data_IF_902004449628
#
_entry.id   IF_902004449628
#
_cell.length_a   1.000
_cell.length_b   1.000
_cell.length_c   1.000
_cell.angle_alpha   90.00
_cell.angle_beta   90.00
_cell.angle_gamma   90.00
#
_symmetry.space_group_name_H-M   'P 1'
#
loop_
_entity.id
_entity.type
_entity.pdbx_description
1 polymer ?
#
# COMPACT_ATOMS: atom_id res chain seq x y z
N UNK A 1 31.62 -34.90 21.95
CA UNK A 1 30.02 -34.96 22.44
C UNK A 1 29.96 -33.68 22.64
N UNK A 2 29.70 -32.09 22.09
CA UNK A 2 28.86 -31.92 21.16
C UNK A 2 29.01 -31.25 20.17
N UNK A 3 28.15 -31.13 19.10
CA UNK A 3 28.44 -30.01 17.88
C UNK A 3 27.80 -28.56 17.56
N UNK A 4 28.27 -27.89 16.97
CA UNK A 4 27.61 -26.46 17.33
C UNK A 4 26.87 -25.95 16.52
N UNK A 5 25.79 -25.65 17.59
CA UNK A 5 23.66 -24.92 16.18
C UNK A 5 23.90 -23.59 15.93
N UNK A 6 24.17 -24.02 14.43
CA UNK A 6 23.19 -22.95 13.74
C UNK A 6 23.20 -22.21 12.89
N UNK A 7 23.97 -21.71 12.28
CA UNK A 7 24.40 -20.77 10.74
C UNK A 7 23.00 -20.66 10.79
N UNK A 8 22.11 -20.32 10.96
CA UNK A 8 20.88 -20.36 10.73
C UNK A 8 20.33 -18.72 10.52
N UNK A 9 20.61 -18.05 10.70
CA UNK A 9 19.85 -16.65 10.20
C UNK A 9 21.06 -15.87 8.89
N UNK A 10 20.73 -16.62 7.94
CA UNK A 10 20.58 -15.53 7.09
C UNK A 10 19.70 -14.91 6.22
N UNK A 11 20.14 -13.85 6.46
CA UNK A 11 19.45 -12.55 5.57
C UNK A 11 20.81 -11.21 5.52
N UNK A 12 21.10 -11.25 4.64
CA UNK A 12 21.98 -10.22 3.95
C UNK A 12 20.73 -9.33 3.50
N UNK A 13 20.67 -8.29 4.23
CA UNK A 13 19.37 -6.65 3.78
C UNK A 13 20.36 -6.08 3.21
N UNK A 14 21.45 -6.92 1.75
CA UNK A 14 21.69 -5.82 1.19
C UNK A 14 20.96 -4.25 0.67
N UNK A 15 21.20 -3.09 0.10
CA UNK A 15 20.14 -2.14 -0.28
C UNK A 15 19.25 -2.24 -1.35
N UNK A 16 18.28 -3.59 -1.31
CA UNK A 16 17.21 -3.64 -1.80
C UNK A 16 16.12 -2.90 -0.90
N UNK A 17 15.43 -2.06 -1.52
CA UNK A 17 14.41 -1.81 -0.54
C UNK A 17 13.08 -3.05 -0.79
N UNK A 18 13.56 -3.28 0.51
CA UNK A 18 12.80 -4.44 1.04
C UNK A 18 11.19 -4.23 0.67
N UNK A 19 10.23 -5.25 -0.10
CA UNK A 19 8.93 -4.94 0.00
C UNK A 19 7.89 -4.77 1.40
N UNK A 20 8.37 -4.90 2.33
CA UNK A 20 8.06 -5.01 3.57
C UNK A 20 8.39 -3.09 3.97
N UNK A 21 9.40 -2.45 3.66
CA UNK A 21 9.38 -1.26 3.63
C UNK A 21 8.76 -0.28 3.11
N UNK A 22 8.38 -1.09 2.16
CA UNK A 22 7.54 -0.23 0.68
C UNK A 22 6.12 0.00 1.92
N UNK A 23 5.66 -1.57 2.08
CA UNK A 23 4.49 -1.33 2.87
C UNK A 23 4.33 -1.07 4.29
N UNK A 24 5.56 -0.40 4.95
CA UNK A 24 5.28 0.15 6.13
C UNK A 24 5.68 1.66 5.80
N UNK A 25 6.35 2.25 4.68
CA UNK A 25 5.57 3.66 4.29
C UNK A 25 4.81 3.93 3.37
N UNK A 26 4.11 3.04 3.22
CA UNK A 26 2.39 3.49 2.29
C UNK A 26 1.28 3.74 3.39
N UNK A 27 1.79 2.51 4.66
CA UNK A 27 0.64 2.33 6.33
C UNK A 27 1.15 3.37 6.43
N UNK A 28 2.02 4.28 6.79
CA UNK A 28 2.57 5.51 7.47
C UNK A 28 1.54 6.72 6.37
N UNK A 29 1.61 6.73 5.02
CA UNK A 29 0.86 7.53 4.59
C UNK A 29 -0.34 7.45 4.53
N UNK A 30 -0.89 6.26 4.68
CA UNK A 30 -2.32 6.19 4.68
C UNK A 30 -3.15 6.06 6.16
N UNK A 31 -1.66 6.34 7.48
CA UNK A 31 -2.36 6.67 8.08
C UNK A 31 -2.32 8.24 8.54
N UNK A 32 -1.64 8.75 7.93
CA UNK A 32 -1.55 10.37 7.71
C UNK A 32 -3.13 10.75 7.05
N UNK A 33 -3.55 10.21 5.76
CA UNK A 33 -4.72 10.39 5.53
C UNK A 33 -5.78 10.09 6.60
N UNK A 34 -6.00 8.79 7.37
CA UNK A 34 -6.80 8.43 8.19
C UNK A 34 -7.28 9.54 8.93
N UNK A 35 -6.03 10.05 10.04
CA UNK A 35 -6.03 10.95 10.83
C UNK A 35 -6.62 12.31 10.47
N UNK A 36 -6.31 12.75 9.56
CA UNK A 36 -7.20 14.05 8.71
C UNK A 36 -8.41 13.83 8.31
N UNK A 37 -8.71 13.04 7.63
CA UNK A 37 -9.94 12.22 7.24
C UNK A 37 -11.10 12.13 9.04
N UNK A 38 -10.22 11.32 10.15
CA UNK A 38 -11.38 11.17 11.08
C UNK A 38 -11.22 12.87 11.75
N UNK A 39 -10.58 13.35 11.68
CA UNK A 39 -10.77 15.20 11.94
C UNK A 39 -11.83 16.05 11.79
N UNK A 40 -11.97 15.85 10.20
CA UNK A 40 -12.84 15.86 8.77
C UNK A 40 -14.15 15.15 9.42
N UNK A 41 -14.41 13.87 9.68
CA UNK A 41 -15.23 13.08 9.42
C UNK A 41 -15.85 12.63 8.33
N UNK A 42 -14.85 12.58 7.33
CA UNK A 42 -14.79 12.02 6.14
C UNK A 42 -15.06 11.01 5.94
N UNK A 43 -16.33 10.23 6.03
CA UNK A 43 -16.82 8.82 6.58
C UNK A 43 -16.48 8.09 4.66
N UNK A 44 -16.53 8.14 4.13
CA UNK A 44 -16.71 7.53 2.80
C UNK A 44 -15.23 7.45 2.48
N UNK A 45 -14.30 8.52 2.17
CA UNK A 45 -13.14 8.30 2.09
C UNK A 45 -12.32 7.50 3.54
N UNK A 46 -12.70 7.20 4.64
CA UNK A 46 -12.18 6.50 5.63
C UNK A 46 -12.85 4.59 4.97
N UNK A 47 -14.15 4.75 4.62
CA UNK A 47 -14.71 3.61 4.60
C UNK A 47 -14.14 2.70 3.23
N UNK A 48 -13.67 3.34 2.66
CA UNK A 48 -12.79 3.40 1.23
C UNK A 48 -11.41 2.20 1.60
N UNK A 49 -10.49 3.16 2.88
CA UNK A 49 -8.89 3.36 3.20
C UNK A 49 -9.08 1.85 3.92
N UNK A 50 -10.15 2.29 5.26
CA UNK A 50 -10.52 0.74 5.79
C UNK A 50 -10.75 -0.61 5.20
N UNK A 51 -11.23 -0.24 4.33
CA UNK A 51 -11.43 -1.91 3.45
C UNK A 51 -10.04 -2.63 3.19
N UNK A 52 -9.08 -1.55 3.08
CA UNK A 52 -7.52 -2.09 2.20
C UNK A 52 -6.57 -2.18 3.31
N UNK A 53 -7.08 -1.35 4.22
CA UNK A 53 -5.72 -1.32 5.01
C UNK A 53 -6.16 -1.39 6.23
N UNK A 54 -5.06 -1.68 7.51
CA UNK A 54 -3.76 -1.69 7.44
C UNK A 54 -3.18 -2.77 6.14
N UNK A 55 -2.13 -2.77 5.50
CA UNK A 55 -1.13 -3.69 4.73
C UNK A 55 -0.42 -4.09 5.61
N UNK A 56 -0.77 -5.91 5.88
CA UNK A 56 -0.53 -6.69 6.68
C UNK A 56 0.97 -7.40 5.93
N UNK A 57 0.44 -7.78 5.15
CA UNK A 57 1.03 -8.84 4.05
C UNK A 57 2.02 -7.19 2.68
N UNK A 58 3.29 -7.82 2.77
CA UNK A 58 3.31 -7.04 1.41
C UNK A 58 4.00 -7.72 0.09
N UNK A 59 2.70 -7.81 -0.35
CA UNK A 59 2.34 -8.67 -1.30
C UNK A 59 2.44 -8.01 -2.50
N UNK A 60 2.33 -8.24 -3.83
CA UNK A 60 2.02 -7.19 -5.17
C UNK A 60 0.23 -7.56 -4.74
N UNK A 61 -0.59 -8.48 -4.52
CA UNK A 61 -2.37 -8.38 -4.27
C UNK A 61 -2.50 -7.38 -3.57
N UNK A 62 -1.79 -7.13 -2.13
CA UNK A 62 -2.15 -6.05 -1.40
C UNK A 62 -2.11 -4.56 -1.94
N UNK A 63 -0.78 -4.65 -2.77
CA UNK A 63 -0.47 -3.31 -2.91
C UNK A 63 -1.76 -3.04 -4.22
N UNK A 64 -1.88 -4.31 -5.39
CA UNK A 64 -2.72 -3.91 -6.18
C UNK A 64 -4.36 -3.42 -5.16
N UNK A 65 -4.84 -4.06 -4.37
CA UNK A 65 -5.90 -3.92 -4.01
C UNK A 65 -6.05 -2.76 -3.17
N UNK A 66 -4.64 -2.14 -2.45
CA UNK A 66 -4.79 -0.84 -1.86
C UNK A 66 -4.84 0.37 -3.18
N UNK A 67 -4.68 0.12 -4.47
CA UNK A 67 -4.03 0.79 -5.58
C UNK A 67 -5.84 1.14 -6.19
N UNK A 68 -6.10 -0.18 -6.44
CA UNK A 68 -7.64 -0.22 -7.25
C UNK A 68 -8.68 0.58 -6.67
N UNK A 69 -8.39 0.62 -4.66
CA UNK A 69 -9.62 1.31 -4.16
C UNK A 69 -9.26 2.42 -3.68
N UNK A 70 -7.81 3.15 -3.82
CA UNK A 70 -7.21 4.54 -3.97
C UNK A 70 -7.84 5.04 -5.09
N UNK A 71 -7.89 4.60 -6.55
CA UNK A 71 -8.09 4.96 -7.87
C UNK A 71 -9.54 4.93 -7.61
N UNK A 72 -10.75 4.52 -7.00
CA UNK A 72 -12.32 4.24 -7.49
C UNK A 72 -12.51 5.10 -6.34
N UNK A 73 -11.82 5.36 -5.09
CA UNK A 73 -12.11 6.86 -4.20
C UNK A 73 -11.31 8.22 -5.26
N UNK A 74 -10.73 7.86 -5.83
CA UNK A 74 -10.23 9.29 -6.61
C UNK A 74 -11.22 9.74 -7.86
N UNK A 75 -11.51 8.54 -8.21
CA UNK A 75 -12.58 8.75 -9.32
C UNK A 75 -14.37 9.06 -9.16
N UNK A 76 -14.89 8.18 -8.52
CA UNK A 76 -16.11 7.95 -7.87
C UNK A 76 -16.04 9.52 -6.70
N UNK A 77 -15.61 9.92 -5.73
CA UNK A 77 -15.61 10.86 -4.72
C UNK A 77 -14.70 12.22 -4.72
N UNK A 78 -14.02 12.34 -5.75
CA UNK A 78 -13.98 14.29 -6.08
C UNK A 78 -14.17 14.70 -4.81
N UNK A 79 -15.50 15.02 -4.53
CA UNK A 79 -16.06 15.63 -4.09
C UNK A 79 -15.36 16.09 -2.76
N UNK A 80 -15.56 15.08 -2.06
CA UNK A 80 -15.35 14.60 -1.02
C UNK A 80 -13.37 14.68 -0.32
N UNK A 81 -12.99 14.95 -1.20
CA UNK A 81 -11.56 15.42 -1.28
C UNK A 81 -11.35 16.37 -1.00
N UNK A 82 -9.98 16.98 -0.65
CA UNK A 82 -9.28 18.25 -0.80
C UNK A 82 -8.48 18.27 -1.60
N UNK A 83 -7.54 18.97 -2.11
CA UNK A 83 -6.68 19.34 -2.82
C UNK A 83 -5.34 18.94 -2.75
N UNK A 84 -5.54 18.54 -1.48
CA UNK A 84 -3.98 17.81 -0.44
C UNK A 84 -4.13 16.72 -0.59
N UNK A 85 -5.55 16.07 -0.07
CA UNK A 85 -5.83 14.68 0.06
C UNK A 85 -5.87 14.13 -1.54
N UNK A 86 -6.03 14.75 -2.62
CA UNK A 86 -5.94 14.12 -3.94
C UNK A 86 -4.58 14.34 -4.41
N UNK A 87 -3.85 15.29 -4.14
CA UNK A 87 -2.10 15.02 -3.71
C UNK A 87 -1.40 13.66 -3.34
N UNK A 88 -2.01 13.93 -2.13
CA UNK A 88 -1.58 12.78 -0.99
C UNK A 88 -2.15 10.67 -2.09
N UNK A 89 -2.95 10.89 -2.16
CA UNK A 89 -4.01 9.88 -3.31
C UNK A 89 -2.68 9.77 -4.03
N UNK A 90 -2.63 10.80 -5.38
CA UNK A 90 -1.95 10.25 -6.49
C UNK A 90 -0.40 10.22 -6.18
N UNK A 91 0.21 10.79 -4.70
CA UNK A 91 1.42 10.25 -4.70
C UNK A 91 1.49 8.79 -4.24
N UNK A 92 0.32 8.35 -3.33
CA UNK A 92 0.43 7.03 -3.24
C UNK A 92 0.20 6.38 -3.89
N UNK A 93 -0.40 5.84 -5.26
CA UNK A 93 -0.85 5.53 -6.59
C UNK A 93 0.57 5.26 -7.59
N UNK A 94 1.26 6.55 -7.39
CA UNK A 94 2.84 6.89 -8.38
C UNK A 94 3.00 5.60 -7.63
N UNK A 95 3.71 5.43 -6.40
CA UNK A 95 3.96 4.18 -5.27
C UNK A 95 3.92 2.79 -5.64
N UNK A 96 2.50 2.58 -5.32
CA UNK A 96 2.16 1.52 -5.80
C UNK A 96 2.34 1.16 -7.18
N UNK A 97 2.02 2.14 -7.71
CA UNK A 97 2.40 1.54 -9.88
C UNK A 97 3.69 0.60 -9.93
N UNK A 98 4.47 1.19 -9.19
CA UNK A 98 5.51 0.68 -8.89
C UNK A 98 5.88 -0.61 -8.58
N UNK A 99 4.55 -1.07 -7.52
CA UNK A 99 5.14 -2.72 -7.01
C UNK A 99 3.98 -3.46 -7.90
N UNK A 100 2.98 -2.89 -8.54
CA UNK A 100 1.92 -3.79 -9.33
C UNK A 100 2.49 -4.15 -10.78
N UNK A 101 3.65 -3.74 -11.40
CA UNK A 101 3.96 -4.45 -12.48
C UNK A 101 4.08 -5.71 -12.57
N UNK A 102 2.92 -5.90 -13.66
CA UNK A 102 2.58 -6.86 -14.71
C UNK A 102 2.20 -8.42 -14.44
N UNK A 103 0.93 -8.82 -14.40
CA UNK A 103 0.26 -10.00 -14.95
C UNK A 103 -0.31 -9.59 -15.96
N UNK A 104 -0.19 -9.49 -17.36
CA UNK A 104 -0.88 -9.20 -18.56
C UNK A 104 -0.33 -11.02 -18.88
N UNK A 105 -1.23 -12.64 -18.42
CA UNK A 105 -1.06 -13.38 -18.85
C UNK A 105 -2.56 -13.47 -19.22
N UNK A 106 -3.12 -13.51 -20.64
CA UNK A 106 -3.81 -14.17 -21.03
C UNK A 106 -3.41 -14.72 -22.63
N UNK A 107 -2.72 -15.71 -22.30
CA UNK A 107 -2.23 -16.45 -24.10
C UNK A 107 -3.09 -17.87 -23.87
N UNK A 108 -4.50 -17.02 -24.82
CA UNK A 108 -5.08 -18.88 -25.25
C UNK A 108 -5.51 -18.43 -26.28
N UNK A 109 -5.58 -18.99 -27.43
CA UNK A 109 -5.95 -19.00 -28.90
C UNK A 109 -7.04 -17.61 -29.53
#
# INVERSE_FOLDING_TARGET
MERPVEWIKGVHVGPHVSRQKIADELNELCLALFDGWCERRCVIPLAYLLHVWPIVDATQRSFKRLRDNLRDLECWHLNDLSDEDSGRIRYLLGVLSQQTGSVVSTSTN
#
